data_IF_417911345640
#
_entry.id   IF_417911345640
#
_cell.length_a   1.000
_cell.length_b   1.000
_cell.length_c   1.000
_cell.angle_alpha   90.00
_cell.angle_beta   90.00
_cell.angle_gamma   90.00
#
_symmetry.space_group_name_H-M   'P 1'
#
loop_
_entity.id
_entity.type
_entity.pdbx_description
1 polymer ?
#
# COMPACT_ATOMS: atom_id res chain seq x y z
N UNK A 1 18.67 -14.18 60.43
CA UNK A 1 18.11 -12.88 59.31
C UNK A 1 17.79 -13.79 58.03
N UNK A 2 15.92 -12.78 58.15
CA UNK A 2 15.38 -13.80 56.74
C UNK A 2 15.74 -13.66 55.09
N UNK A 3 15.58 -14.27 54.33
CA UNK A 3 15.73 -13.78 53.01
C UNK A 3 14.44 -13.27 52.77
N UNK A 4 14.90 -12.24 51.12
CA UNK A 4 13.49 -11.82 50.31
C UNK A 4 14.11 -11.84 48.65
N UNK A 5 13.83 -12.73 48.15
CA UNK A 5 13.97 -12.87 46.47
C UNK A 5 12.53 -12.49 46.47
N UNK A 6 12.40 -11.53 45.38
CA UNK A 6 11.28 -11.03 45.14
C UNK A 6 11.23 -11.87 43.56
N UNK A 7 10.08 -12.14 43.69
CA UNK A 7 9.60 -13.33 42.31
C UNK A 7 8.73 -12.46 41.32
N UNK A 8 9.54 -13.12 40.05
CA UNK A 8 9.00 -12.39 38.81
C UNK A 8 7.78 -12.73 38.84
N UNK A 9 6.68 -12.13 38.77
CA UNK A 9 5.39 -12.70 38.15
C UNK A 9 4.82 -12.61 36.73
N UNK A 10 5.05 -13.77 36.63
CA UNK A 10 4.95 -14.36 34.90
C UNK A 10 3.28 -14.32 34.69
N UNK A 11 3.24 -13.51 33.54
CA UNK A 11 2.09 -13.37 33.23
C UNK A 11 1.29 -14.00 32.00
N UNK A 12 0.63 -15.15 32.33
CA UNK A 12 0.44 -16.21 32.09
C UNK A 12 -0.64 -16.23 31.53
N UNK A 13 -0.87 -15.25 29.84
CA UNK A 13 -2.40 -15.34 29.17
C UNK A 13 -1.77 -16.82 28.03
N UNK A 14 -2.69 -17.74 28.46
CA UNK A 14 -3.22 -18.95 27.83
C UNK A 14 -3.80 -18.74 26.74
N UNK A 15 -4.05 -17.95 25.46
CA UNK A 15 -4.98 -18.22 24.36
C UNK A 15 -4.70 -19.42 23.79
N UNK A 16 -5.44 -20.22 23.97
CA UNK A 16 -5.96 -21.71 23.64
C UNK A 16 -7.10 -21.52 22.23
N UNK A 17 -6.82 -21.18 20.71
CA UNK A 17 -7.29 -21.33 19.64
C UNK A 17 -7.64 -22.79 19.16
N UNK A 18 -8.80 -23.10 19.67
CA UNK A 18 -9.90 -23.85 19.49
C UNK A 18 -9.77 -24.75 17.75
N UNK A 19 -8.71 -25.48 17.34
CA UNK A 19 -8.84 -25.86 16.09
C UNK A 19 -8.69 -27.65 15.79
N UNK A 20 -10.08 -27.89 16.05
CA UNK A 20 -10.34 -29.36 15.49
C UNK A 20 -12.01 -29.31 15.04
N UNK A 21 -11.83 -29.58 13.53
CA UNK A 21 -12.86 -29.66 13.10
C UNK A 21 -12.54 -30.25 11.78
N UNK A 22 -11.88 -31.51 11.91
CA UNK A 22 -11.63 -32.12 10.88
C UNK A 22 -12.46 -32.98 10.51
N UNK A 23 -13.03 -33.01 9.27
CA UNK A 23 -14.38 -33.58 8.59
C UNK A 23 -13.46 -34.66 7.90
N UNK A 24 -13.97 -35.60 8.31
CA UNK A 24 -12.83 -36.94 7.88
C UNK A 24 -14.42 -37.86 7.06
N UNK A 25 -13.71 -36.98 5.41
CA UNK A 25 -14.33 -37.65 4.12
C UNK A 25 -14.23 -39.21 4.31
N UNK A 26 -15.07 -40.14 4.86
CA UNK A 26 -15.00 -41.74 4.69
C UNK A 26 -14.83 -42.05 3.39
N UNK A 27 -13.50 -42.68 3.20
CA UNK A 27 -13.08 -43.54 1.81
C UNK A 27 -13.73 -45.03 2.31
N UNK A 28 -14.78 -45.21 1.74
CA UNK A 28 -15.31 -46.67 1.74
C UNK A 28 -16.50 -46.77 0.90
N UNK A 29 -16.52 -47.30 -0.10
CA UNK A 29 -17.87 -48.69 -0.25
C UNK A 29 -17.36 -48.94 -1.80
N UNK A 30 -16.78 -49.76 -2.13
CA UNK A 30 -16.47 -50.58 -3.84
C UNK A 30 -17.75 -51.66 -3.90
N UNK A 31 -18.15 -51.36 -5.19
CA UNK A 31 -18.44 -52.67 -5.98
C UNK A 31 -20.71 -52.43 -5.98
N UNK A 32 -20.89 -52.07 -6.76
CA UNK A 32 -22.29 -52.94 -7.62
C UNK A 32 -22.51 -51.92 -9.54
N UNK A 33 -21.78 -52.10 -9.90
CA UNK A 33 -21.63 -52.86 -11.51
C UNK A 33 -23.21 -53.11 -10.96
N UNK A 34 -24.08 -53.55 -12.00
CA UNK A 34 -24.59 -52.46 -13.47
C UNK A 34 -25.66 -52.39 -13.70
N UNK A 35 -26.78 -51.93 -12.96
CA UNK A 35 -28.01 -51.61 -13.27
C UNK A 35 -28.69 -51.08 -13.37
N UNK A 36 -27.99 -49.48 -13.93
CA UNK A 36 -28.82 -48.54 -14.19
C UNK A 36 -28.65 -47.82 -15.86
N UNK A 37 -29.03 -48.79 -16.52
CA UNK A 37 -29.11 -48.47 -17.89
C UNK A 37 -30.32 -48.48 -18.52
N UNK A 38 -31.32 -48.58 -17.46
CA UNK A 38 -32.98 -48.37 -17.99
C UNK A 38 -33.78 -47.28 -17.26
N UNK A 39 -33.14 -46.35 -17.34
CA UNK A 39 -33.89 -45.18 -17.07
C UNK A 39 -33.90 -43.83 -18.57
N UNK A 40 -33.91 -44.52 -18.92
CA UNK A 40 -34.29 -43.70 -20.71
C UNK A 40 -35.56 -43.65 -20.34
N UNK A 41 -35.79 -41.85 -20.78
CA UNK A 41 -37.45 -41.61 -21.08
C UNK A 41 -38.60 -40.69 -19.47
N UNK A 42 -37.98 -39.43 -19.33
CA UNK A 42 -39.09 -38.95 -18.43
C UNK A 42 -38.38 -37.18 -18.25
N UNK A 43 -37.21 -37.28 -18.18
CA UNK A 43 -36.58 -35.44 -17.98
C UNK A 43 -36.74 -35.06 -19.21
N UNK A 44 -37.77 -34.63 -19.89
CA UNK A 44 -37.90 -33.63 -20.83
C UNK A 44 -38.31 -31.76 -20.22
N UNK A 45 -37.03 -31.10 -20.75
CA UNK A 45 -37.43 -29.22 -20.05
C UNK A 45 -37.01 -29.26 -19.53
N UNK A 46 -35.78 -28.72 -18.51
CA UNK A 46 -34.96 -27.26 -18.13
C UNK A 46 -34.00 -27.42 -18.81
N UNK A 47 -33.95 -26.72 -20.06
CA UNK A 47 -32.97 -25.15 -20.67
C UNK A 47 -32.69 -24.79 -19.41
N UNK A 48 -31.73 -24.63 -18.59
CA UNK A 48 -30.76 -23.43 -18.12
C UNK A 48 -30.91 -21.90 -19.18
N UNK A 49 -31.78 -21.37 -19.25
CA UNK A 49 -31.24 -19.65 -19.68
C UNK A 49 -29.94 -19.40 -19.05
N UNK A 50 -29.21 -19.01 -20.64
CA UNK A 50 -27.87 -18.74 -20.29
C UNK A 50 -27.53 -17.47 -19.13
N UNK A 51 -27.45 -17.93 -18.16
CA UNK A 51 -26.96 -16.40 -17.10
C UNK A 51 -25.67 -15.64 -17.55
N UNK A 52 -26.16 -14.53 -18.04
CA UNK A 52 -24.99 -13.58 -18.35
C UNK A 52 -23.91 -13.62 -17.66
N UNK A 53 -22.54 -14.69 -17.64
CA UNK A 53 -21.38 -14.18 -16.97
C UNK A 53 -20.97 -12.90 -16.79
N UNK A 54 -20.94 -12.26 -15.44
CA UNK A 54 -20.42 -10.95 -15.96
C UNK A 54 -19.25 -10.73 -16.28
N UNK A 55 -19.44 -10.43 -18.11
CA UNK A 55 -17.91 -9.77 -18.30
C UNK A 55 -16.76 -9.45 -17.75
N UNK A 56 -16.42 -10.18 -16.52
CA UNK A 56 -14.81 -9.75 -15.98
C UNK A 56 -13.79 -8.91 -17.11
N UNK A 57 -14.25 -7.95 -16.74
CA UNK A 57 -13.56 -6.88 -17.42
C UNK A 57 -12.26 -7.11 -17.54
N UNK A 58 -11.32 -7.24 -18.65
CA UNK A 58 -10.15 -7.94 -18.82
C UNK A 58 -9.16 -6.65 -17.88
N UNK A 59 -8.98 -7.08 -16.49
CA UNK A 59 -8.15 -5.92 -16.12
C UNK A 59 -6.67 -5.81 -16.73
N UNK A 60 -6.54 -4.48 -17.11
CA UNK A 60 -5.37 -4.17 -17.80
C UNK A 60 -4.34 -4.96 -17.25
N UNK A 61 -3.40 -6.04 -18.20
CA UNK A 61 -2.46 -6.46 -17.53
C UNK A 61 -1.58 -5.13 -17.43
N UNK A 62 -1.22 -5.62 -15.93
CA UNK A 62 0.01 -4.50 -15.37
C UNK A 62 1.08 -4.62 -16.34
N UNK A 63 1.68 -4.46 -17.72
CA UNK A 63 3.03 -4.34 -18.06
C UNK A 63 3.51 -3.77 -16.97
N UNK A 64 5.10 -4.45 -16.58
CA UNK A 64 5.61 -3.41 -15.28
C UNK A 64 6.08 -2.12 -16.24
N UNK A 65 5.18 -1.04 -16.14
CA UNK A 65 5.41 0.13 -16.42
C UNK A 65 6.96 0.19 -15.98
N UNK A 66 7.52 0.67 -17.07
CA UNK A 66 9.28 1.44 -16.84
C UNK A 66 8.96 1.81 -15.51
N UNK A 67 9.53 1.83 -14.72
CA UNK A 67 9.47 2.56 -13.46
C UNK A 67 10.10 3.38 -13.86
N UNK A 68 9.55 4.49 -14.50
CA UNK A 68 9.90 5.88 -14.72
C UNK A 68 10.22 6.53 -12.95
N UNK A 69 11.35 7.14 -12.92
CA UNK A 69 11.58 7.65 -11.39
C UNK A 69 10.77 9.19 -11.78
N UNK A 70 10.17 9.28 -10.76
CA UNK A 70 9.41 10.41 -10.51
C UNK A 70 10.03 11.35 -10.72
N UNK A 71 10.17 12.47 -11.15
CA UNK A 71 10.87 14.16 -11.49
C UNK A 71 9.77 15.14 -11.33
N UNK A 72 9.91 15.62 -10.52
CA UNK A 72 9.21 16.99 -10.33
C UNK A 72 9.30 17.89 -11.28
N UNK A 73 8.53 18.78 -11.75
CA UNK A 73 7.86 19.53 -12.69
C UNK A 73 8.00 21.03 -12.37
N UNK A 74 8.70 22.06 -12.83
CA UNK A 74 7.55 23.19 -12.36
C UNK A 74 6.21 23.17 -12.72
N UNK A 75 5.50 24.00 -11.56
CA UNK A 75 3.96 24.16 -11.76
C UNK A 75 3.25 22.42 -11.20
N UNK A 76 4.09 21.64 -10.56
CA UNK A 76 4.01 20.92 -9.54
C UNK A 76 3.37 21.66 -8.57
N UNK A 77 2.27 21.17 -7.24
CA UNK A 77 2.33 21.50 -6.06
C UNK A 77 3.22 20.09 -5.38
N UNK A 78 3.61 20.55 -4.38
CA UNK A 78 4.60 19.83 -3.42
C UNK A 78 4.19 20.48 -1.86
N UNK A 79 4.07 19.01 -1.50
CA UNK A 79 4.36 19.15 0.43
C UNK A 79 5.38 19.22 1.11
N UNK A 80 5.80 20.03 1.49
CA UNK A 80 7.05 19.97 1.97
C UNK A 80 7.13 19.69 3.75
N UNK A 81 7.47 18.57 3.87
CA UNK A 81 6.73 18.17 5.54
C UNK A 81 8.40 18.73 5.92
N UNK A 82 8.62 19.84 7.40
CA UNK A 82 9.60 19.52 8.16
C UNK A 82 9.34 18.73 9.21
N UNK A 83 9.49 17.57 9.24
CA UNK A 83 9.56 16.63 10.64
C UNK A 83 10.15 17.76 11.75
N UNK A 84 11.13 17.76 11.98
CA UNK A 84 11.58 18.43 13.04
C UNK A 84 11.20 19.81 13.55
N UNK A 85 10.47 20.59 12.75
CA UNK A 85 9.55 21.67 12.86
C UNK A 85 8.56 21.84 12.33
N UNK A 86 7.12 21.15 12.49
CA UNK A 86 5.86 20.79 11.56
C UNK A 86 5.55 21.96 11.34
N UNK A 87 5.52 23.20 12.61
CA UNK A 87 4.88 24.24 12.06
C UNK A 87 5.79 25.08 10.72
N UNK A 88 6.47 24.75 9.98
CA UNK A 88 7.23 24.78 8.71
C UNK A 88 6.36 24.12 7.67
N UNK A 89 5.83 23.33 8.04
CA UNK A 89 4.94 22.27 6.64
C UNK A 89 4.09 23.12 6.08
N UNK A 90 4.26 22.95 4.59
CA UNK A 90 3.49 23.36 4.04
C UNK A 90 3.34 22.44 2.60
N UNK A 91 2.29 23.26 1.55
CA UNK A 91 2.39 23.19 0.61
C UNK A 91 2.63 24.32 -0.37
N UNK A 92 3.60 24.43 -1.36
CA UNK A 92 3.91 24.84 -2.22
C UNK A 92 4.25 24.71 -3.73
N UNK A 93 4.01 25.65 -4.65
CA UNK A 93 3.83 25.15 -6.06
C UNK A 93 5.76 25.32 -6.49
N UNK A 94 5.76 24.24 -7.25
CA UNK A 94 7.06 24.53 -8.19
C UNK A 94 7.11 25.81 -9.20
N UNK A 95 7.81 27.07 -8.57
CA UNK A 95 7.73 28.21 -9.44
C UNK A 95 8.28 27.81 -11.22
N UNK A 96 8.19 28.29 -11.82
CA UNK A 96 8.50 28.42 -13.69
C UNK A 96 9.85 28.44 -13.59
N UNK A 97 11.02 28.51 -12.47
CA UNK A 97 12.27 28.35 -12.48
C UNK A 97 13.14 27.35 -12.06
N UNK A 98 11.98 26.61 -11.46
CA UNK A 98 12.15 25.26 -10.97
C UNK A 98 12.22 25.31 -9.77
N UNK A 99 11.83 26.46 -9.00
CA UNK A 99 12.23 27.08 -7.56
C UNK A 99 11.29 26.33 -6.47
N UNK A 100 11.12 26.53 -5.29
CA UNK A 100 10.16 26.53 -4.36
C UNK A 100 11.16 27.34 -3.41
N UNK A 101 10.56 28.43 -2.42
CA UNK A 101 10.97 29.26 -1.33
C UNK A 101 9.91 28.57 0.21
N UNK A 102 10.59 27.60 0.90
CA UNK A 102 9.94 27.32 2.17
C UNK A 102 10.71 27.99 2.80
N UNK A 103 10.19 29.03 3.63
CA UNK A 103 10.28 29.81 4.65
C UNK A 103 11.45 29.61 5.50
N UNK A 104 12.29 30.47 5.82
CA UNK A 104 13.59 29.94 6.69
C UNK A 104 14.74 29.21 6.10
N UNK A 105 14.31 28.75 4.88
CA UNK A 105 15.22 28.00 3.96
C UNK A 105 15.67 28.84 2.48
N UNK A 106 14.91 29.80 2.27
CA UNK A 106 15.41 30.93 0.88
C UNK A 106 14.46 29.79 -0.29
N UNK A 107 15.34 30.14 -1.25
CA UNK A 107 15.48 29.34 -2.70
C UNK A 107 16.08 28.28 -2.59
N UNK A 108 15.43 27.14 -3.41
CA UNK A 108 15.87 25.83 -3.38
C UNK A 108 15.37 26.00 -4.52
N UNK A 109 16.47 25.09 -5.64
CA UNK A 109 15.96 24.34 -6.94
C UNK A 109 15.48 22.35 -6.49
N UNK A 110 14.20 22.24 -7.23
CA UNK A 110 14.17 21.09 -6.87
C UNK A 110 13.01 20.32 -8.30
N UNK A 111 13.47 21.35 -9.29
CA UNK A 111 12.98 20.28 -10.95
C UNK A 111 13.95 19.79 -10.87
N UNK A 112 13.49 18.65 -11.97
CA UNK A 112 14.11 17.73 -11.91
C UNK A 112 14.81 16.51 -11.24
N UNK A 113 14.32 17.14 -9.79
CA UNK A 113 14.78 15.74 -8.69
C UNK A 113 13.81 14.85 -8.30
N UNK A 114 14.14 14.05 -8.18
CA UNK A 114 13.10 13.12 -7.40
C UNK A 114 12.63 14.02 -5.72
N UNK A 115 11.37 13.09 -5.08
CA UNK A 115 11.22 13.92 -3.95
C UNK A 115 12.14 13.85 -2.61
N UNK A 116 12.81 12.44 -3.00
CA UNK A 116 13.78 11.92 -2.02
C UNK A 116 15.03 13.38 -2.07
N UNK A 117 15.43 13.37 -3.55
CA UNK A 117 16.75 14.16 -3.61
C UNK A 117 16.19 15.89 -3.62
N UNK A 118 15.00 15.89 -3.52
CA UNK A 118 14.46 17.72 -3.07
C UNK A 118 14.48 17.59 -1.78
N UNK A 119 13.83 16.64 -1.11
CA UNK A 119 13.94 16.29 0.55
C UNK A 119 15.86 16.80 1.16
N UNK A 120 16.34 16.19 0.47
CA UNK A 120 17.84 16.89 0.83
C UNK A 120 18.14 18.16 0.29
N UNK A 121 17.93 18.33 -0.80
CA UNK A 121 18.62 19.98 -0.61
C UNK A 121 17.92 20.49 -0.05
N UNK A 122 16.46 20.46 0.22
CA UNK A 122 15.53 21.73 1.48
C UNK A 122 16.39 21.35 2.35
N UNK A 123 16.82 20.24 3.12
CA UNK A 123 17.71 19.84 4.22
C UNK A 123 18.51 20.50 4.29
N UNK A 124 19.53 20.48 3.33
CA UNK A 124 21.04 21.24 3.27
C UNK A 124 20.44 22.83 3.38
N UNK A 125 19.33 23.52 3.02
CA UNK A 125 18.85 24.72 3.28
C UNK A 125 18.48 24.88 4.28
N UNK A 126 17.54 24.45 5.20
CA UNK A 126 17.58 24.57 6.48
C UNK A 126 18.53 24.33 7.59
N UNK A 127 20.05 23.77 7.33
CA UNK A 127 21.10 23.72 8.04
C UNK A 127 21.71 24.28 8.84
N UNK A 128 21.87 25.97 8.26
CA UNK A 128 21.74 27.18 8.93
C UNK A 128 21.09 27.45 9.86
N UNK A 129 19.72 26.93 9.99
CA UNK A 129 18.62 27.75 10.57
C UNK A 129 18.02 26.40 11.81
N UNK A 130 18.37 25.11 11.17
CA UNK A 130 17.51 24.17 12.07
C UNK A 130 18.78 23.01 12.61
N UNK A 131 18.60 22.60 13.74
CA UNK A 131 19.91 21.41 14.21
C UNK A 131 19.21 20.44 13.28
N UNK A 132 19.77 19.33 12.71
CA UNK A 132 19.74 18.12 12.27
C UNK A 132 17.96 18.01 11.29
N UNK A 133 17.95 18.74 10.55
CA UNK A 133 16.79 19.03 9.78
C UNK A 133 16.32 17.65 9.08
N UNK A 134 15.27 16.97 9.19
CA UNK A 134 14.54 16.00 8.53
C UNK A 134 13.50 16.68 7.65
N UNK A 135 13.46 16.49 6.77
CA UNK A 135 12.70 16.92 5.47
C UNK A 135 12.28 15.51 4.91
N UNK A 136 10.56 15.45 4.72
CA UNK A 136 9.72 14.82 3.78
C UNK A 136 9.45 15.96 2.42
N UNK A 137 9.21 15.26 1.21
CA UNK A 137 8.31 15.85 0.08
C UNK A 137 7.51 14.66 -0.37
N UNK A 138 6.47 15.44 -0.59
CA UNK A 138 5.22 14.30 -1.75
C UNK A 138 4.70 15.77 -2.51
N UNK A 139 4.64 14.94 -3.59
CA UNK A 139 3.75 15.57 -4.35
C UNK A 139 2.06 15.92 -3.81
N UNK A 140 1.47 16.65 -4.13
CA UNK A 140 0.67 17.01 -3.75
C UNK A 140 -0.76 17.18 -5.05
N UNK A 141 0.26 17.60 -5.94
CA UNK A 141 -0.68 18.17 -7.40
C UNK A 141 0.25 17.34 -8.62
N UNK A 142 0.03 17.57 -9.85
CA UNK A 142 1.14 17.16 -10.56
C UNK A 142 0.34 18.28 -11.63
N UNK A 143 1.44 19.10 -12.36
CA UNK A 143 0.85 19.96 -13.44
C UNK A 143 0.85 19.26 -14.52
N UNK A 144 -0.15 19.76 -15.31
CA UNK A 144 -0.15 18.85 -16.91
C UNK A 144 0.82 18.75 -17.71
N UNK A 145 1.43 17.29 -18.49
CA UNK A 145 2.37 17.27 -19.10
C UNK A 145 1.64 16.85 -20.51
N UNK A 146 1.79 17.98 -21.37
CA UNK A 146 1.34 17.52 -22.79
C UNK A 146 2.23 17.02 -23.61
#
# INVERSE_FOLDING_TARGET
MAPSRLRMLNFSLGLRPDRRRMIKVSRAFPRLAPLVVLAAALSACASPAPVPEPAISSAPSHEPARRTELRLAPGDSVEIAVLTAPELTRVVEIAPDGSVRPPLAGRVEIAGLTPDAAADAIAEAYAGTLREPRIEVRPARFAPRD
#
